data_IF_665168902426
#
_entry.id   IF_665168902426
#
_cell.length_a   1.000
_cell.length_b   1.000
_cell.length_c   1.000
_cell.angle_alpha   90.00
_cell.angle_beta   90.00
_cell.angle_gamma   90.00
#
_symmetry.space_group_name_H-M   'P 1'
#
loop_
_entity.id
_entity.type
_entity.pdbx_description
1 polymer ?
#
# COMPACT_ATOMS: atom_id res chain seq x y z
N UNK A 1 22.01 1.41 -1.14
CA UNK A 1 21.61 2.78 -0.62
C UNK A 1 20.11 3.96 -0.69
N UNK A 2 19.91 3.70 -1.68
CA UNK A 2 19.10 4.67 -2.48
C UNK A 2 17.60 3.76 -1.85
N UNK A 3 17.68 2.95 -1.79
CA UNK A 3 16.45 2.19 -1.36
C UNK A 3 15.75 2.29 0.17
N UNK A 4 17.03 2.09 0.78
CA UNK A 4 17.04 1.91 2.48
C UNK A 4 16.39 3.92 2.46
N UNK A 5 17.31 4.90 2.27
CA UNK A 5 16.93 5.92 1.78
C UNK A 5 15.42 6.61 1.69
N UNK A 6 14.74 5.76 0.60
CA UNK A 6 13.38 6.11 0.35
C UNK A 6 12.87 5.62 1.32
N UNK A 7 12.69 4.40 1.76
CA UNK A 7 12.03 3.58 2.65
C UNK A 7 11.91 5.05 4.56
N UNK A 8 13.24 5.00 4.80
CA UNK A 8 13.37 5.53 5.72
C UNK A 8 13.77 6.94 5.93
N UNK A 9 13.06 7.74 4.80
CA UNK A 9 13.21 8.99 4.09
C UNK A 9 11.62 9.65 4.35
N UNK A 10 11.37 10.07 2.72
CA UNK A 10 9.85 10.68 2.02
C UNK A 10 8.60 9.36 2.98
N UNK A 11 8.95 7.89 2.46
CA UNK A 11 7.70 7.24 3.19
C UNK A 11 7.49 6.62 4.75
N UNK A 12 8.76 7.18 5.61
CA UNK A 12 8.60 7.06 7.07
C UNK A 12 8.18 8.20 7.18
N UNK A 13 8.66 9.63 6.65
CA UNK A 13 7.75 10.86 7.18
C UNK A 13 6.10 11.02 6.42
N UNK A 14 5.83 10.34 5.52
CA UNK A 14 4.74 10.21 4.97
C UNK A 14 3.80 9.74 6.16
N UNK A 15 4.06 8.22 6.17
CA UNK A 15 3.33 7.60 7.28
C UNK A 15 3.00 8.43 8.50
N UNK A 16 4.47 8.40 9.45
CA UNK A 16 4.26 9.32 10.60
C UNK A 16 3.13 10.51 10.36
N UNK A 17 3.07 11.30 9.61
CA UNK A 17 2.44 12.48 9.37
C UNK A 17 1.02 12.21 8.94
N UNK A 18 0.61 10.65 8.47
CA UNK A 18 -0.81 10.45 8.13
C UNK A 18 -1.78 9.75 9.39
N UNK A 19 -0.32 9.21 10.36
CA UNK A 19 -0.89 8.68 11.44
C UNK A 19 -1.34 10.09 12.43
N UNK A 20 -0.17 11.17 12.49
CA UNK A 20 -0.54 12.39 13.76
C UNK A 20 -2.02 13.65 12.66
N UNK A 21 -1.90 13.43 11.04
CA UNK A 21 -3.17 14.03 10.93
C UNK A 21 -4.77 13.34 11.21
N UNK A 22 -4.08 11.77 11.39
CA UNK A 22 -5.53 11.13 11.53
C UNK A 22 -5.89 10.86 13.11
N UNK A 23 -4.86 11.54 13.92
CA UNK A 23 -5.56 11.76 15.43
C UNK A 23 -5.65 13.15 15.59
N UNK A 24 -5.48 14.33 14.64
CA UNK A 24 -5.77 15.95 14.35
C UNK A 24 -6.95 15.34 14.27
N UNK A 25 -8.08 14.88 12.72
CA UNK A 25 -8.58 14.73 12.57
C UNK A 25 -9.98 14.30 13.36
N UNK A 26 -9.42 13.15 14.53
CA UNK A 26 -10.31 12.28 14.69
C UNK A 26 -10.51 10.85 14.55
N UNK A 27 -10.14 10.91 13.20
CA UNK A 27 -9.99 9.42 13.05
C UNK A 27 -9.66 8.34 13.99
N UNK A 28 -8.11 8.78 14.34
CA UNK A 28 -7.96 7.97 15.66
C UNK A 28 -8.47 9.07 17.06
N UNK A 29 -9.40 8.22 17.93
CA UNK A 29 -9.78 9.03 19.21
C UNK A 29 -8.57 9.22 20.03
N UNK A 30 -8.18 10.29 20.26
CA UNK A 30 -6.86 11.20 20.53
C UNK A 30 -6.93 10.40 22.21
N UNK A 31 -8.30 9.98 23.22
CA UNK A 31 -8.37 9.41 23.77
C UNK A 31 -7.57 7.99 23.99
N UNK A 32 -7.45 7.87 23.02
CA UNK A 32 -6.72 5.91 22.85
C UNK A 32 -5.65 5.96 21.89
N UNK A 33 -5.17 7.48 21.77
CA UNK A 33 -3.82 7.34 20.69
C UNK A 33 -2.84 6.60 21.49
N UNK A 34 -2.68 6.86 22.74
CA UNK A 34 -1.82 6.53 23.66
C UNK A 34 -1.22 4.76 24.23
N UNK A 35 -2.69 4.28 23.62
CA UNK A 35 -2.58 2.97 23.61
C UNK A 35 -3.10 2.12 23.17
N UNK A 36 -3.39 2.38 21.29
CA UNK A 36 -2.84 2.06 20.21
C UNK A 36 -1.67 1.37 19.65
N UNK A 37 -1.56 0.26 18.99
CA UNK A 37 -0.48 0.03 18.24
C UNK A 37 -0.69 -0.06 16.61
N UNK A 38 -0.35 0.87 15.74
CA UNK A 38 -0.46 0.61 14.32
C UNK A 38 0.89 -0.04 13.03
N UNK A 39 0.96 -1.09 12.85
CA UNK A 39 1.58 -2.24 11.85
C UNK A 39 1.31 -1.50 10.32
N UNK A 40 2.16 -0.81 10.24
CA UNK A 40 2.23 0.09 8.24
C UNK A 40 3.50 -0.90 7.55
N UNK A 41 2.98 -1.94 6.63
CA UNK A 41 3.37 -2.33 5.48
C UNK A 41 3.75 -1.64 4.46
N UNK A 42 4.67 -1.09 3.90
CA UNK A 42 5.01 -0.25 2.87
C UNK A 42 5.40 -0.83 1.65
N UNK A 43 5.09 -0.61 0.92
CA UNK A 43 5.59 -0.90 -0.51
C UNK A 43 6.46 -0.26 -1.34
N UNK A 44 7.39 -0.01 -1.64
CA UNK A 44 8.04 0.77 -3.01
C UNK A 44 8.86 0.05 -3.83
N UNK A 45 8.47 0.32 -4.92
CA UNK A 45 8.70 -0.69 -6.47
C UNK A 45 10.26 -0.15 -6.54
N UNK A 46 11.40 -0.82 -7.00
CA UNK A 46 12.79 -0.65 -7.00
C UNK A 46 13.21 0.50 -8.07
N UNK A 47 12.14 0.23 -8.80
CA UNK A 47 12.38 1.51 -10.11
C UNK A 47 11.46 2.88 -9.83
N UNK A 48 10.73 3.20 -8.30
CA UNK A 48 10.57 4.41 -7.70
C UNK A 48 11.88 5.31 -7.81
N UNK A 49 11.76 6.69 -8.22
CA UNK A 49 12.16 6.98 -8.21
C UNK A 49 12.09 8.89 -7.95
N UNK A 50 10.73 9.29 -7.63
CA UNK A 50 10.12 10.46 -7.16
C UNK A 50 10.14 10.48 -5.84
N UNK A 51 11.07 10.85 -4.75
CA UNK A 51 10.27 11.09 -3.62
C UNK A 51 9.46 11.98 -3.05
N UNK A 52 8.79 12.82 -3.85
CA UNK A 52 7.97 13.74 -3.56
C UNK A 52 6.62 12.99 -4.13
N UNK A 53 6.69 12.07 -5.06
CA UNK A 53 5.67 11.06 -5.20
C UNK A 53 5.25 9.94 -4.42
N UNK A 54 6.61 9.28 -3.72
CA UNK A 54 6.83 8.06 -2.89
C UNK A 54 6.46 8.57 -1.29
N UNK A 55 6.22 10.11 -0.88
CA UNK A 55 6.07 10.46 -0.02
C UNK A 55 4.28 11.10 -0.04
N UNK A 56 3.57 11.51 -1.24
CA UNK A 56 2.53 11.85 -1.37
C UNK A 56 1.66 10.74 -1.52
N UNK A 57 1.93 9.53 -2.23
CA UNK A 57 0.88 8.55 -1.96
C UNK A 57 0.94 7.67 -0.99
N UNK A 58 2.28 7.28 -0.32
CA UNK A 58 2.43 6.60 0.95
C UNK A 58 1.88 7.98 2.19
N UNK A 59 1.25 8.81 1.89
CA UNK A 59 0.69 9.64 2.80
C UNK A 59 -0.98 9.13 2.40
N UNK A 60 -1.49 9.70 1.67
CA UNK A 60 -2.82 9.39 1.24
C UNK A 60 -2.98 7.93 1.51
N UNK A 61 -2.16 7.00 1.17
CA UNK A 61 -2.50 5.52 1.02
C UNK A 61 -2.95 4.64 2.72
N UNK A 62 -1.82 5.54 3.14
CA UNK A 62 -1.84 4.87 5.02
C UNK A 62 -3.33 6.00 5.53
N UNK A 63 -3.29 7.09 5.16
CA UNK A 63 -4.52 7.39 5.79
C UNK A 63 -5.83 7.13 5.47
N UNK A 64 -5.78 6.88 4.14
CA UNK A 64 -7.26 6.33 3.89
C UNK A 64 -7.32 4.69 4.63
N UNK A 65 -6.09 3.59 4.78
CA UNK A 65 -6.06 2.56 5.14
C UNK A 65 -6.16 3.25 6.65
N UNK A 66 -6.18 3.80 7.50
CA UNK A 66 -6.51 3.69 8.95
C UNK A 66 -7.90 4.55 8.83
N UNK A 67 -8.43 5.56 7.88
CA UNK A 67 -9.63 5.46 7.65
C UNK A 67 -10.26 4.54 7.74
N UNK A 68 -10.21 4.10 7.01
CA UNK A 68 -10.70 2.39 6.41
C UNK A 68 -10.93 1.29 7.36
N UNK A 69 -9.68 1.42 7.87
CA UNK A 69 -9.79 -0.11 9.52
C UNK A 69 -10.51 0.51 10.66
N UNK A 70 -10.44 1.60 11.19
CA UNK A 70 -11.32 2.33 11.87
C UNK A 70 -13.12 2.38 11.80
N UNK A 71 -13.08 2.33 10.41
CA UNK A 71 -14.31 2.23 10.25
C UNK A 71 -14.98 0.43 9.92
N UNK A 72 -14.27 -0.21 9.99
CA UNK A 72 -14.52 -1.66 9.95
C UNK A 72 -14.66 -1.55 8.44
N UNK A 73 -14.15 -0.63 7.46
CA UNK A 73 -14.73 -1.09 6.18
C UNK A 73 -13.33 -1.37 5.05
N UNK A 74 -13.47 -2.32 4.25
CA UNK A 74 -14.93 -2.66 3.62
C UNK A 74 -15.49 -3.50 4.41
N UNK A 75 -16.32 -4.20 4.53
CA UNK A 75 -16.60 -5.54 5.17
C UNK A 75 -17.06 -6.59 4.49
N UNK A 76 -16.95 -7.91 5.12
CA UNK A 76 -17.15 -9.30 4.38
C UNK A 76 -17.79 -9.05 3.11
N UNK A 77 -19.43 -8.92 3.56
CA UNK A 77 -20.08 -8.88 2.73
C UNK A 77 -20.12 -7.77 1.28
N UNK A 78 -19.55 -6.86 1.96
CA UNK A 78 -19.07 -6.20 0.40
C UNK A 78 -18.46 -6.17 -0.42
N UNK A 79 -17.34 -6.99 0.19
CA UNK A 79 -15.78 -7.82 -0.61
C UNK A 79 -16.62 -9.17 -1.69
N UNK A 80 -17.68 -9.92 -0.77
CA UNK A 80 -17.55 -10.83 -1.84
C UNK A 80 -18.99 -10.59 -2.55
N UNK A 81 -20.04 -9.47 -2.57
CA UNK A 81 -20.44 -8.98 -3.42
C UNK A 81 -19.89 -8.78 -4.89
N UNK A 82 -18.48 -7.62 -4.55
CA UNK A 82 -17.84 -7.11 -5.86
C UNK A 82 -16.63 -8.19 -6.18
N UNK A 83 -16.28 -9.58 -5.29
CA UNK A 83 -14.86 -10.13 -6.16
C UNK A 83 -15.07 -10.55 -7.14
N UNK A 84 -16.66 -11.32 -7.41
CA UNK A 84 -16.45 -11.45 -8.77
C UNK A 84 -16.38 -10.54 -10.11
N UNK A 85 -16.73 -9.38 -9.80
CA UNK A 85 -16.50 -8.24 -10.76
C UNK A 85 -15.12 -7.85 -11.06
N UNK A 86 -14.23 -7.67 -10.16
CA UNK A 86 -13.24 -7.22 -9.33
C UNK A 86 -11.95 -8.41 -10.67
N UNK A 87 -11.26 -7.36 -11.50
CA UNK A 87 -10.48 -7.98 -11.84
C UNK A 87 -9.03 -7.79 -11.14
N UNK A 88 -8.02 -8.90 -10.76
CA UNK A 88 -6.86 -8.34 -9.90
C UNK A 88 -5.92 -8.16 -11.01
N UNK A 89 -5.29 -7.04 -11.41
CA UNK A 89 -4.15 -6.97 -12.15
C UNK A 89 -2.70 -7.61 -12.26
N UNK A 90 -2.82 -8.68 -11.39
CA UNK A 90 -1.93 -9.85 -11.01
C UNK A 90 -2.60 -10.92 -11.73
N UNK A 91 -3.80 -10.99 -12.19
CA UNK A 91 -4.34 -12.26 -13.35
C UNK A 91 -3.41 -13.04 -14.30
N UNK A 92 -2.84 -14.13 -14.13
CA UNK A 92 -1.99 -14.72 -15.42
C UNK A 92 -3.29 -14.30 -16.48
N UNK A 93 -2.88 -14.03 -17.65
CA UNK A 93 -3.15 -14.04 -18.88
C UNK A 93 -4.16 -15.54 -18.83
N UNK A 94 -5.17 -15.61 -19.52
CA UNK A 94 -6.12 -16.69 -19.42
C UNK A 94 -5.45 -18.03 -20.45
N UNK A 95 -4.32 -17.47 -21.39
CA UNK A 95 -3.78 -17.88 -21.94
C UNK A 95 -2.74 -18.49 -21.51
N UNK A 96 -2.06 -19.49 -21.44
CA UNK A 96 -0.64 -19.65 -20.96
C UNK A 96 -0.18 -19.54 -22.33
N UNK A 97 0.79 -18.74 -22.87
CA UNK A 97 1.59 -18.66 -24.35
C UNK A 97 1.90 -20.63 -24.67
N UNK A 98 1.64 -20.71 -25.51
CA UNK A 98 1.80 -22.72 -25.73
C UNK A 98 3.22 -22.01 -26.17
N UNK A 99 4.43 -22.16 -25.72
CA UNK A 99 5.36 -22.38 -25.78
C UNK A 99 6.46 -21.24 -24.99
N UNK A 100 7.39 -22.29 -24.16
CA UNK A 100 8.52 -21.30 -23.85
C UNK A 100 9.39 -21.50 -24.61
N UNK A 101 10.18 -20.00 -25.34
CA UNK A 101 11.51 -19.89 -26.36
C UNK A 101 12.28 -20.84 -25.64
N UNK A 102 12.59 -21.40 -26.57
CA UNK A 102 13.85 -22.26 -26.38
C UNK A 102 14.87 -21.72 -26.28
N UNK A 103 15.70 -21.89 -25.15
CA UNK A 103 17.05 -20.83 -24.87
C UNK A 103 17.95 -21.18 -25.82
N UNK A 104 18.56 -20.49 -26.77
CA UNK A 104 19.49 -20.70 -27.87
C UNK A 104 20.88 -20.09 -26.52
N UNK A 105 21.57 -21.06 -26.40
CA UNK A 105 23.05 -21.42 -25.95
C UNK A 105 23.87 -20.21 -26.76
N UNK A 106 24.56 -19.48 -25.81
CA UNK A 106 25.66 -18.25 -26.67
C UNK A 106 26.98 -19.12 -27.18
N UNK A 107 27.17 -18.32 -28.16
CA UNK A 107 28.26 -18.52 -28.98
C UNK A 107 29.34 -18.32 -28.23
#
# INVERSE_FOLDING_TARGET
ARQAVQMFGPAQYAVARAVVDSVAEGIIPQEEADDLFIAVGVFIHWQAADDARIQAFNYAATKLALARAVAGEPTVAQVLAKARASVPDFTLPQALPQALPQAQPPA
#
